data_IF_125920482452
#
_entry.id   IF_125920482452
#
_cell.length_a   1.000
_cell.length_b   1.000
_cell.length_c   1.000
_cell.angle_alpha   90.00
_cell.angle_beta   90.00
_cell.angle_gamma   90.00
#
_symmetry.space_group_name_H-M   'P 1'
#
loop_
_entity.id
_entity.type
_entity.pdbx_description
1 polymer ?
#
# COMPACT_ATOMS: atom_id res chain seq x y z
N UNK A 1 -20.34 -22.11 6.53
CA UNK A 1 -19.21 -21.46 5.40
C UNK A 1 -18.93 -23.45 5.25
N UNK A 2 -18.92 -23.53 3.64
CA UNK A 2 -18.56 -24.50 3.03
C UNK A 2 -16.94 -25.16 3.49
N UNK A 3 -17.08 -26.70 4.17
CA UNK A 3 -15.59 -27.47 4.48
C UNK A 3 -14.42 -26.82 3.86
N UNK A 4 -14.79 -27.12 2.09
CA UNK A 4 -13.91 -26.28 1.44
C UNK A 4 -13.13 -25.04 1.58
N UNK A 5 -13.88 -23.96 2.12
CA UNK A 5 -12.77 -23.03 2.26
C UNK A 5 -12.11 -23.08 3.53
N UNK A 6 -12.39 -23.85 4.45
CA UNK A 6 -11.82 -23.81 6.06
C UNK A 6 -10.28 -23.69 5.80
N UNK A 7 -9.01 -24.07 4.88
CA UNK A 7 -7.54 -23.69 4.86
C UNK A 7 -7.78 -22.49 4.87
N UNK A 8 -8.55 -21.56 3.95
CA UNK A 8 -8.20 -20.14 3.92
C UNK A 8 -8.47 -18.96 5.26
N UNK A 9 -8.87 -19.68 6.10
CA UNK A 9 -9.08 -18.96 7.41
C UNK A 9 -8.11 -19.53 8.56
N UNK A 10 -7.48 -20.72 8.52
CA UNK A 10 -5.90 -21.37 9.13
C UNK A 10 -4.86 -20.08 8.99
N UNK A 11 -4.31 -19.87 10.26
CA UNK A 11 -2.63 -19.11 10.31
C UNK A 11 -1.72 -20.12 9.10
N UNK A 12 -1.08 -18.85 8.50
CA UNK A 12 0.13 -18.92 7.73
C UNK A 12 1.37 -18.55 8.53
N UNK A 13 2.23 -19.34 8.80
CA UNK A 13 3.74 -18.69 9.19
C UNK A 13 4.34 -19.05 8.19
N UNK A 14 5.31 -17.52 7.75
CA UNK A 14 6.48 -17.21 6.82
C UNK A 14 7.23 -17.98 6.88
N UNK A 15 8.77 -18.38 6.12
CA UNK A 15 9.77 -18.79 6.70
C UNK A 15 10.62 -17.72 7.49
N UNK A 16 10.51 -16.14 7.71
CA UNK A 16 11.11 -15.29 8.59
C UNK A 16 10.36 -15.28 9.84
N UNK A 17 9.82 -16.44 10.40
CA UNK A 17 8.98 -16.35 11.36
C UNK A 17 7.83 -15.42 11.93
N UNK A 18 7.30 -14.48 11.00
CA UNK A 18 6.24 -13.97 10.62
C UNK A 18 5.18 -14.91 10.51
N UNK A 19 3.75 -14.80 11.49
CA UNK A 19 2.79 -15.26 11.52
C UNK A 19 1.24 -14.55 11.31
N UNK A 20 0.38 -14.84 10.16
CA UNK A 20 -0.44 -13.96 9.92
C UNK A 20 -2.24 -15.17 10.31
N UNK A 21 -3.00 -14.85 10.51
CA UNK A 21 -4.45 -15.18 11.12
C UNK A 21 -5.19 -16.01 10.14
N UNK A 22 -5.03 -15.62 8.83
CA UNK A 22 -5.24 -16.44 7.82
C UNK A 22 -4.71 -16.13 6.32
N UNK A 23 -5.47 -16.74 5.65
CA UNK A 23 -4.73 -16.60 4.46
C UNK A 23 -4.82 -15.74 3.08
N UNK A 24 -6.02 -14.75 3.89
CA UNK A 24 -6.70 -13.46 3.01
C UNK A 24 -6.02 -12.36 2.68
N UNK A 25 -5.15 -12.23 1.80
CA UNK A 25 -4.08 -11.21 1.89
C UNK A 25 -5.39 -10.30 0.59
N UNK A 26 -5.01 -9.02 1.21
CA UNK A 26 -5.71 -7.87 0.20
C UNK A 26 -4.35 -7.29 -0.96
N UNK A 27 -4.26 -7.58 -1.90
CA UNK A 27 -3.39 -7.15 -3.11
C UNK A 27 -3.20 -5.91 -3.26
N UNK A 28 -2.15 -5.14 -4.16
CA UNK A 28 -2.02 -4.32 -4.00
C UNK A 28 -3.21 -3.18 -4.67
N UNK A 29 -3.66 -2.20 -4.28
CA UNK A 29 -4.48 -1.33 -5.04
C UNK A 29 -4.22 0.28 -5.19
N UNK A 30 -4.14 0.32 -6.53
CA UNK A 30 -3.70 2.11 -6.84
C UNK A 30 -5.27 2.65 -6.59
N UNK A 31 -5.24 3.74 -5.44
CA UNK A 31 -7.00 4.49 -5.52
C UNK A 31 -6.63 5.49 -5.77
N UNK A 32 -5.23 6.17 -6.40
CA UNK A 32 -5.45 7.29 -6.85
C UNK A 32 -5.65 8.19 -6.00
N UNK A 33 -5.42 8.08 -4.64
CA UNK A 33 -6.22 8.96 -3.40
C UNK A 33 -5.07 9.37 -2.31
N UNK A 34 -4.22 9.45 -3.45
CA UNK A 34 -2.69 10.06 -2.29
C UNK A 34 -2.75 11.98 -2.64
N UNK A 35 -2.11 12.54 -1.87
CA UNK A 35 -1.88 13.90 -2.31
C UNK A 35 -0.98 13.87 -3.54
N UNK A 36 -0.69 15.05 -4.37
CA UNK A 36 0.07 15.07 -5.11
C UNK A 36 1.47 15.28 -4.39
N UNK A 37 1.74 15.57 -3.60
CA UNK A 37 3.26 15.57 -2.78
C UNK A 37 3.84 14.15 -2.55
N UNK A 38 2.55 13.00 -2.70
CA UNK A 38 2.62 11.07 -2.08
C UNK A 38 2.19 11.26 -0.61
N UNK A 39 1.67 12.16 0.24
CA UNK A 39 1.07 11.79 1.23
C UNK A 39 0.07 10.84 1.20
N UNK A 40 -0.19 10.33 2.26
CA UNK A 40 -1.44 9.51 2.66
C UNK A 40 -2.43 10.56 2.99
N UNK A 41 -4.19 10.47 2.11
CA UNK A 41 -4.65 11.13 2.79
C UNK A 41 -5.76 10.65 3.55
N UNK A 42 -6.71 11.48 4.00
CA UNK A 42 -7.75 10.71 4.93
C UNK A 42 -8.67 9.71 4.18
N UNK A 43 -8.87 9.95 3.44
CA UNK A 43 -9.85 9.07 2.11
C UNK A 43 -8.70 7.57 1.90
N UNK A 44 -7.42 7.77 1.62
CA UNK A 44 -7.01 6.33 1.57
C UNK A 44 -6.71 5.95 3.03
N UNK A 45 -6.42 6.37 4.34
CA UNK A 45 -6.70 5.82 5.91
C UNK A 45 -7.70 5.05 5.78
N UNK A 46 -8.85 5.64 4.71
CA UNK A 46 -10.44 5.52 5.55
C UNK A 46 -10.35 3.78 4.86
N UNK A 47 -9.98 4.02 3.46
CA UNK A 47 -10.05 2.95 2.48
C UNK A 47 -9.60 2.03 3.25
N UNK A 48 -8.32 1.42 3.50
CA UNK A 48 -7.68 0.79 4.47
C UNK A 48 -8.49 0.09 5.52
N UNK A 49 -8.85 1.41 6.30
CA UNK A 49 -8.94 1.20 7.91
C UNK A 49 -10.63 -0.03 7.56
N UNK A 50 -11.48 0.24 6.24
CA UNK A 50 -12.87 -0.52 6.03
C UNK A 50 -12.88 -1.51 6.03
N UNK A 51 -11.03 -2.31 5.35
CA UNK A 51 -10.50 -3.74 4.62
C UNK A 51 -10.25 -4.34 5.64
N UNK A 52 -8.92 -3.82 6.67
CA UNK A 52 -8.09 -4.58 7.45
C UNK A 52 -9.50 -5.40 8.53
N UNK A 53 -10.27 -5.77 8.81
CA UNK A 53 -11.06 -6.41 9.54
C UNK A 53 -11.12 -7.75 8.67
N UNK A 54 -10.46 -8.68 9.17
CA UNK A 54 -10.73 -10.47 8.69
C UNK A 54 -9.60 -10.79 7.83
N UNK A 55 -8.16 -9.65 7.42
CA UNK A 55 -7.60 -10.02 6.87
C UNK A 55 -6.36 -10.48 7.86
N UNK A 56 -5.28 -11.27 6.76
CA UNK A 56 -4.03 -11.85 7.81
C UNK A 56 -2.78 -10.86 7.06
N UNK A 57 -2.93 -10.21 5.99
CA UNK A 57 -2.18 -9.45 4.75
C UNK A 57 -2.46 -8.31 4.26
N UNK A 58 -2.01 -7.30 4.43
CA UNK A 58 -2.60 -5.95 3.01
C UNK A 58 -1.15 -5.96 2.81
N UNK A 59 -1.21 -5.70 1.36
CA UNK A 59 0.13 -4.86 -0.04
C UNK A 59 -0.67 -3.49 0.04
N UNK A 60 0.44 -2.77 0.45
CA UNK A 60 -0.09 -1.12 -0.03
C UNK A 60 -0.14 -1.13 -1.44
N UNK A 61 -0.96 0.29 -1.71
CA UNK A 61 -0.89 0.81 -3.04
C UNK A 61 0.68 0.77 -3.58
N UNK A 62 1.17 0.75 -5.07
CA UNK A 62 3.09 0.97 -5.49
C UNK A 62 3.24 2.43 -5.16
N UNK A 63 4.51 2.17 -4.18
CA UNK A 63 5.12 3.25 -3.41
C UNK A 63 6.14 4.00 -4.22
N UNK A 64 5.90 5.11 -5.15
CA UNK A 64 7.21 5.45 -5.56
C UNK A 64 8.42 5.58 -4.85
N UNK A 65 9.83 5.31 -5.46
CA UNK A 65 11.06 5.88 -4.78
C UNK A 65 11.26 7.32 -5.02
N UNK A 66 10.93 7.39 -6.40
CA UNK A 66 11.62 9.06 -6.77
C UNK A 66 10.27 10.05 -6.94
N UNK A 67 10.38 11.37 -6.73
CA UNK A 67 10.39 12.54 -6.48
C UNK A 67 8.86 12.52 -7.92
N UNK A 68 9.60 12.34 -9.02
CA UNK A 68 8.94 12.30 -10.85
C UNK A 68 8.73 11.12 -11.24
N UNK A 69 7.89 11.17 -11.89
CA UNK A 69 7.73 9.61 -13.06
C UNK A 69 6.55 8.87 -11.90
N UNK A 70 5.78 9.29 -11.57
CA UNK A 70 4.58 8.28 -11.56
C UNK A 70 2.98 8.82 -11.17
N UNK A 71 2.34 7.79 -11.28
CA UNK A 71 0.94 8.44 -11.77
C UNK A 71 0.73 9.20 -11.11
N UNK A 72 -0.53 10.42 -11.16
CA UNK A 72 -0.72 11.38 -9.97
C UNK A 72 -2.12 10.34 -9.00
N UNK A 73 -1.59 10.84 -7.87
CA UNK A 73 -2.61 10.29 -6.80
C UNK A 73 -1.73 8.40 -6.08
N UNK A 74 -0.86 8.88 -6.25
CA UNK A 74 0.58 7.26 -6.04
C UNK A 74 0.96 7.80 -4.67
N UNK A 75 1.54 7.02 -3.32
CA UNK A 75 2.20 7.20 -1.94
C UNK A 75 3.54 7.27 -2.56
N UNK A 76 4.30 8.10 -1.97
CA UNK A 76 5.73 8.13 -1.88
C UNK A 76 6.34 7.75 -0.54
N UNK A 77 7.89 7.36 -1.08
CA UNK A 77 8.81 7.44 -0.07
C UNK A 77 9.93 7.95 -0.11
N UNK A 78 10.11 8.55 -1.31
CA UNK A 78 11.23 9.02 -1.84
C UNK A 78 12.10 9.70 -1.14
N UNK A 79 11.60 10.53 0.20
CA UNK A 79 12.41 11.39 1.16
C UNK A 79 11.62 11.22 2.57
N UNK A 80 12.10 11.36 3.74
CA UNK A 80 11.91 11.50 4.82
C UNK A 80 10.80 11.88 5.86
N UNK A 81 10.36 13.31 4.84
CA UNK A 81 9.12 13.91 4.77
C UNK A 81 7.84 12.54 4.76
N UNK A 82 7.72 11.80 4.33
CA UNK A 82 6.67 10.81 3.76
C UNK A 82 6.73 9.66 5.48
N UNK A 83 8.06 9.72 5.87
CA UNK A 83 8.10 8.91 7.26
C UNK A 83 6.52 9.19 8.11
N UNK A 84 6.44 10.03 8.41
CA UNK A 84 5.44 10.07 9.24
C UNK A 84 3.71 9.88 8.39
N UNK A 85 3.67 9.95 7.19
CA UNK A 85 2.32 9.77 6.62
C UNK A 85 2.05 7.93 6.36
N UNK A 86 3.20 7.96 5.82
CA UNK A 86 3.68 5.98 6.08
C UNK A 86 3.42 5.06 7.55
N UNK A 87 3.86 5.93 8.62
CA UNK A 87 3.56 5.47 10.02
C UNK A 87 1.93 6.00 10.35
N UNK A 88 1.37 6.46 9.82
CA UNK A 88 -0.23 6.66 10.08
C UNK A 88 -1.05 5.47 9.53
N UNK A 89 -0.52 5.61 7.83
CA UNK A 89 -0.28 4.41 7.20
C UNK A 89 -0.66 2.83 7.50
N UNK A 90 0.71 2.57 8.35
CA UNK A 90 0.97 1.28 8.66
C UNK A 90 0.19 1.15 10.10
N UNK A 91 0.09 2.36 10.81
CA UNK A 91 -0.81 1.48 12.26
C UNK A 91 -2.04 1.66 11.69
N UNK A 92 -2.90 2.41 10.76
CA UNK A 92 -4.57 2.01 10.57
C UNK A 92 -4.05 0.67 9.53
N UNK A 93 -3.19 0.41 8.87
CA UNK A 93 -3.07 -1.13 8.74
C UNK A 93 -3.67 -1.87 9.69
N UNK A 94 -2.37 -1.78 10.71
CA UNK A 94 -2.19 -2.73 12.04
C UNK A 94 -3.30 -2.68 12.90
N UNK A 95 -4.20 -2.01 12.95
CA UNK A 95 -5.15 -1.82 13.87
C UNK A 95 -5.97 -2.79 13.81
N UNK A 96 -6.06 -4.25 13.72
CA UNK A 96 -7.08 -5.22 13.93
C UNK A 96 -6.68 -6.39 13.51
N UNK A 97 -4.85 -6.20 13.60
CA UNK A 97 -3.96 -7.47 13.74
C UNK A 97 -3.52 -8.22 12.39
N UNK A 98 -3.90 -7.20 11.26
CA UNK A 98 -3.77 -7.29 9.86
C UNK A 98 -2.27 -7.15 9.74
N UNK A 99 -1.19 -7.95 8.73
CA UNK A 99 0.33 -7.38 8.72
C UNK A 99 0.21 -6.04 7.80
N UNK A 100 1.14 -5.46 7.68
CA UNK A 100 1.34 -4.02 6.51
C UNK A 100 2.51 -4.19 5.83
N UNK A 101 2.90 -4.47 4.91
CA UNK A 101 3.84 -4.42 3.55
C UNK A 101 3.43 -3.11 2.79
N UNK A 102 4.86 -2.57 2.65
CA UNK A 102 4.95 -1.73 1.89
C UNK A 102 5.19 -1.90 0.30
N UNK A 103 4.23 -1.86 -0.63
CA UNK A 103 4.74 -2.18 -2.19
C UNK A 103 6.24 -0.96 -2.84
N UNK A 104 7.52 -1.47 -2.93
CA UNK A 104 8.21 0.00 -3.42
C UNK A 104 7.81 -1.01 -4.87
N UNK A 105 8.28 0.54 -5.51
CA UNK A 105 8.10 0.58 -7.09
C UNK A 105 8.41 1.71 -7.88
N UNK A 106 9.22 1.01 -8.98
CA UNK A 106 9.27 2.24 -9.82
C UNK A 106 9.27 1.76 -11.52
N UNK A 107 8.76 3.42 -12.28
CA UNK A 107 7.96 2.91 -13.32
C UNK A 107 8.48 2.75 -14.28
N UNK A 108 10.33 2.78 -14.54
CA UNK A 108 10.60 2.66 -15.39
C UNK A 108 10.52 3.81 -16.51
N UNK A 109 10.66 2.83 -17.71
CA UNK A 109 10.10 3.39 -18.99
C UNK A 109 8.95 3.92 -18.88
N UNK A 110 8.10 3.02 -18.60
CA UNK A 110 6.42 3.27 -18.87
C UNK A 110 5.93 4.47 -18.14
N UNK A 111 6.87 5.49 -17.28
CA UNK A 111 7.28 6.80 -16.83
C UNK A 111 6.12 7.37 -18.22
N UNK A 112 5.01 7.68 -17.68
CA UNK A 112 3.93 9.09 -18.68
C UNK A 112 4.45 10.68 -18.48
N UNK A 113 4.44 10.16 -19.48
CA UNK A 113 5.19 12.08 -19.33
C UNK A 113 4.46 12.97 -19.27
N UNK A 114 3.90 13.33 -18.09
CA UNK A 114 3.35 14.53 -17.73
C UNK A 114 4.41 15.90 -17.16
N UNK A 115 5.45 15.47 -17.53
CA UNK A 115 6.43 16.12 -17.10
C UNK A 115 7.71 16.91 -18.36
N UNK A 116 6.86 16.23 -19.37
CA UNK A 116 7.48 16.46 -20.83
C UNK A 116 7.07 18.64 -21.32
N UNK A 117 5.83 19.19 -20.86
CA UNK A 117 5.73 20.26 -21.01
C UNK A 117 6.28 21.13 -20.09
N UNK A 118 7.65 21.23 -19.66
CA UNK A 118 8.50 22.24 -19.03
C UNK A 118 9.65 22.29 -19.02
N UNK A 119 10.41 21.30 -20.01
CA UNK A 119 11.74 21.47 -20.25
C UNK A 119 12.48 22.08 -21.77
N UNK A 120 11.25 22.69 -22.11
CA UNK A 120 11.18 23.41 -23.48
C UNK A 120 11.07 24.55 -23.53
N UNK A 121 10.93 25.04 -22.65
CA UNK A 121 10.65 27.02 -22.14
C UNK A 121 11.66 27.35 -21.62
#
# INVERSE_FOLDING_TARGET
MKELYKPLFEPCTFPCGIEIDNRIIMVPMATKSSFENGMVTLDELAYYKRRTKGLGMVITSATRIEKYGSQPGSISIATDKHIQSLSKLANTIKSNGTKAILQIFHVGRMQTSIVEKRYFS
#
